data_IF_337597275883
#
_entry.id   IF_337597275883
#
_cell.length_a   1.000
_cell.length_b   1.000
_cell.length_c   1.000
_cell.angle_alpha   90.00
_cell.angle_beta   90.00
_cell.angle_gamma   90.00
#
_symmetry.space_group_name_H-M   'P 1'
#
loop_
_entity.id
_entity.type
_entity.pdbx_description
1 polymer ?
#
# COMPACT_ATOMS: atom_id res chain seq x y z
N UNK A 1 -24.97 6.83 -2.13
CA UNK A 1 -23.67 6.91 -0.76
C UNK A 1 -22.46 7.73 -1.81
N UNK A 2 -22.43 8.92 -1.08
CA UNK A 2 -21.59 9.64 -1.72
C UNK A 2 -20.06 9.28 -1.79
N UNK A 3 -19.68 8.91 -3.01
CA UNK A 3 -18.41 8.15 -3.07
C UNK A 3 -17.33 9.52 -3.30
N UNK A 4 -16.96 10.22 -1.98
CA UNK A 4 -16.16 11.33 -2.38
C UNK A 4 -14.72 10.27 -2.55
N UNK A 5 -14.29 10.47 -3.53
CA UNK A 5 -13.08 9.67 -3.95
C UNK A 5 -12.07 11.16 -4.11
N UNK A 6 -11.55 10.87 -3.17
CA UNK A 6 -10.16 11.70 -3.14
C UNK A 6 -9.25 11.27 -3.95
N UNK A 7 -9.18 12.57 -5.28
CA UNK A 7 -7.94 12.42 -6.15
C UNK A 7 -6.48 13.11 -5.30
N UNK A 8 -5.29 12.61 -5.23
CA UNK A 8 -3.74 12.59 -4.90
C UNK A 8 -4.06 13.77 -4.33
N UNK A 9 -3.36 14.65 -3.69
CA UNK A 9 -2.85 15.93 -3.54
C UNK A 9 -1.74 15.65 -2.75
N UNK A 10 -0.40 16.44 -2.98
CA UNK A 10 0.86 16.49 -2.37
C UNK A 10 0.76 16.59 -0.50
N UNK A 11 -0.03 18.04 -1.02
CA UNK A 11 -0.35 18.37 0.55
C UNK A 11 -1.02 17.82 1.34
N UNK A 12 -2.14 17.12 1.20
CA UNK A 12 -3.15 16.57 1.70
C UNK A 12 -2.80 15.31 1.96
N UNK A 13 -1.97 14.35 1.48
CA UNK A 13 -1.36 13.23 1.46
C UNK A 13 -1.34 12.47 3.03
N UNK A 14 -0.53 13.20 3.56
CA UNK A 14 -0.22 13.22 5.17
C UNK A 14 -1.31 12.91 5.94
N UNK A 15 -1.87 14.35 5.70
CA UNK A 15 -2.94 14.00 6.40
C UNK A 15 -4.34 12.79 6.31
N UNK A 16 -4.34 12.46 5.29
CA UNK A 16 -5.42 11.46 4.86
C UNK A 16 -4.60 10.07 5.45
N UNK A 17 -3.15 10.35 4.87
CA UNK A 17 -2.36 8.88 5.74
C UNK A 17 -3.07 8.55 7.32
N UNK A 18 -2.91 9.78 7.97
CA UNK A 18 -2.44 10.27 9.25
C UNK A 18 -4.29 9.23 9.68
N UNK A 19 -5.12 10.06 8.95
CA UNK A 19 -6.48 9.98 9.67
C UNK A 19 -7.22 8.41 9.37
N UNK A 20 -6.70 8.02 8.22
CA UNK A 20 -7.17 6.81 7.50
C UNK A 20 -6.36 6.00 8.70
N UNK A 21 -5.29 6.09 8.80
CA UNK A 21 -4.79 4.82 9.85
C UNK A 21 -5.26 5.01 11.12
N UNK A 22 -5.22 5.97 11.42
CA UNK A 22 -5.86 6.13 13.19
C UNK A 22 -7.25 5.47 12.99
N UNK A 23 -8.18 5.77 12.13
CA UNK A 23 -9.09 5.19 12.01
C UNK A 23 -8.99 3.28 11.90
N UNK A 24 -8.10 3.65 10.54
CA UNK A 24 -8.72 1.91 10.52
C UNK A 24 -7.49 0.66 11.54
N UNK A 25 -6.76 1.29 12.57
CA UNK A 25 -6.33 0.67 14.01
C UNK A 25 -7.65 0.74 14.84
N UNK A 26 -8.38 1.68 14.90
CA UNK A 26 -9.26 2.38 16.00
C UNK A 26 -10.67 0.94 15.90
N UNK A 27 -10.75 0.60 14.10
CA UNK A 27 -11.87 -0.31 14.03
C UNK A 27 -11.60 -1.91 13.65
N UNK A 28 -9.79 -2.23 13.50
CA UNK A 28 -9.04 -2.85 13.68
C UNK A 28 -9.18 -3.20 12.07
N UNK A 29 -9.32 -2.79 11.42
CA UNK A 29 -8.99 -3.06 9.95
C UNK A 29 -7.31 -2.98 9.54
N UNK A 30 -6.93 -2.22 10.11
CA UNK A 30 -5.24 -2.39 10.42
C UNK A 30 -4.57 -2.68 11.11
N UNK A 31 -4.21 -3.93 10.72
CA UNK A 31 -3.14 -5.01 11.80
C UNK A 31 -2.13 -5.10 11.38
N UNK A 32 -1.29 -3.69 12.08
CA UNK A 32 0.29 -3.74 12.38
C UNK A 32 0.56 -4.80 12.97
N UNK A 33 2.24 -5.25 12.38
CA UNK A 33 3.05 -6.17 12.88
C UNK A 33 3.74 -5.62 14.12
N UNK A 34 3.72 -6.15 15.06
CA UNK A 34 5.43 -5.52 16.26
C UNK A 34 5.82 -6.57 16.02
N UNK A 35 7.23 -5.33 15.76
CA UNK A 35 8.73 -5.74 15.73
C UNK A 35 9.70 -5.18 16.78
N UNK A 36 10.65 -5.85 16.55
CA UNK A 36 12.16 -5.64 16.92
C UNK A 36 12.59 -4.76 16.22
N UNK A 37 13.41 -3.80 15.76
CA UNK A 37 14.47 -3.30 14.93
C UNK A 37 15.69 -3.43 15.58
N UNK A 38 16.30 -4.30 14.65
CA UNK A 38 18.32 -4.82 15.29
C UNK A 38 18.75 -4.11 13.88
N UNK A 39 19.43 -2.90 14.61
CA UNK A 39 20.85 -2.50 13.44
C UNK A 39 21.88 -3.47 13.61
N UNK A 40 22.29 -4.29 12.28
CA UNK A 40 23.54 -4.59 12.07
C UNK A 40 24.85 -3.97 11.52
N UNK A 41 25.87 -4.48 11.27
CA UNK A 41 26.78 -3.87 10.97
C UNK A 41 27.72 -4.72 10.06
N UNK A 42 28.08 -4.90 9.40
CA UNK A 42 29.41 -6.29 9.07
C UNK A 42 29.81 -4.91 7.84
N UNK A 43 30.13 -5.45 6.42
CA UNK A 43 30.38 -5.05 5.53
C UNK A 43 29.41 -3.78 4.48
N UNK A 44 28.12 -4.09 5.08
CA UNK A 44 27.42 -3.54 4.56
C UNK A 44 26.27 -3.28 5.90
N UNK A 45 26.10 -1.55 6.04
CA UNK A 45 24.69 -1.71 7.40
C UNK A 45 23.21 -2.43 7.01
N UNK A 46 22.74 -3.31 7.55
CA UNK A 46 21.54 -3.73 7.62
C UNK A 46 20.70 -3.70 8.66
N UNK A 47 19.29 -3.46 8.31
CA UNK A 47 18.36 -3.62 8.94
C UNK A 47 17.61 -4.78 9.48
N UNK A 48 17.23 -5.70 10.70
CA UNK A 48 16.46 -6.68 10.94
C UNK A 48 15.52 -6.28 11.60
N UNK A 49 14.02 -6.72 11.17
CA UNK A 49 13.08 -6.40 12.14
C UNK A 49 12.89 -8.09 12.27
N UNK A 50 12.66 -8.18 13.50
CA UNK A 50 12.04 -9.63 14.54
C UNK A 50 10.48 -9.44 15.13
N UNK A 51 9.68 -10.45 14.55
CA UNK A 51 8.44 -10.34 14.76
C UNK A 51 8.50 -10.83 16.38
N UNK A 52 7.75 -9.40 17.40
CA UNK A 52 8.21 -9.43 18.82
C UNK A 52 7.17 -10.99 19.39
N UNK A 53 5.75 -11.45 18.45
CA UNK A 53 5.15 -12.40 18.94
C UNK A 53 5.61 -12.68 17.44
N UNK A 54 4.67 -14.44 17.35
CA UNK A 54 4.25 -15.14 16.51
C UNK A 54 2.81 -15.37 16.84
N UNK A 55 2.04 -13.98 16.43
CA UNK A 55 0.82 -14.03 16.36
C UNK A 55 0.67 -15.04 15.45
N UNK A 56 -0.60 -15.76 15.35
CA UNK A 56 -0.71 -16.84 14.35
C UNK A 56 -0.76 -15.67 12.76
N UNK A 57 -0.14 -16.11 12.13
CA UNK A 57 -0.43 -15.52 11.17
C UNK A 57 -1.86 -15.03 10.89
N UNK A 58 -2.11 -13.54 10.74
CA UNK A 58 -3.60 -13.02 10.32
C UNK A 58 -3.47 -13.89 9.56
N UNK A 59 -4.78 -14.92 9.27
CA UNK A 59 -4.64 -16.20 8.21
C UNK A 59 -4.69 -15.70 6.69
N UNK A 60 -3.69 -15.44 6.47
CA UNK A 60 -2.73 -15.17 4.97
C UNK A 60 -3.69 -16.68 4.25
N UNK A 61 -3.60 -17.68 4.64
CA UNK A 61 -3.93 -18.85 4.42
C UNK A 61 -5.48 -18.83 4.13
N UNK A 62 -6.55 -18.21 4.70
CA UNK A 62 -7.58 -17.75 4.99
C UNK A 62 -7.86 -17.16 3.80
N UNK A 63 -7.63 -16.27 3.61
CA UNK A 63 -7.19 -14.91 2.66
C UNK A 63 -7.26 -15.78 1.05
N UNK A 64 -5.91 -16.80 1.09
CA UNK A 64 -5.49 -17.58 -0.32
C UNK A 64 -6.46 -18.54 -0.41
N UNK A 65 -7.18 -18.86 0.55
CA UNK A 65 -7.86 -20.14 0.45
C UNK A 65 -9.51 -19.68 -0.33
N UNK A 66 -9.63 -18.43 -0.06
CA UNK A 66 -10.79 -17.59 -0.44
C UNK A 66 -10.62 -17.72 -2.27
N UNK A 67 -9.63 -17.58 -2.45
CA UNK A 67 -9.85 -17.27 -3.97
C UNK A 67 -9.77 -15.40 -4.40
N UNK A 68 -10.27 -14.78 -3.42
CA UNK A 68 -10.35 -13.43 -4.00
C UNK A 68 -9.19 -12.76 -3.68
N UNK A 69 -8.97 -11.64 -4.47
CA UNK A 69 -8.00 -10.72 -4.63
C UNK A 69 -8.35 -9.68 -3.91
N UNK A 70 -7.25 -9.48 -2.79
CA UNK A 70 -7.63 -8.64 -1.57
C UNK A 70 -7.59 -6.92 -1.72
N UNK A 71 -7.47 -6.70 -3.43
CA UNK A 71 -7.39 -5.46 -3.91
C UNK A 71 -8.53 -4.84 -4.66
N UNK A 72 -9.41 -6.22 -4.77
CA UNK A 72 -10.47 -5.79 -5.54
C UNK A 72 -11.69 -6.89 -5.29
N UNK A 73 -13.09 -6.16 -4.67
CA UNK A 73 -12.57 -4.43 -4.01
C UNK A 73 -12.27 -4.93 -2.67
N UNK A 74 -11.29 -3.58 -2.73
CA UNK A 74 -10.43 -3.37 -1.76
C UNK A 74 -11.27 -2.69 -0.59
N UNK A 75 -10.85 -2.87 0.44
CA UNK A 75 -11.17 -2.82 1.91
C UNK A 75 -11.93 -0.71 2.37
N UNK A 76 -12.75 -0.34 2.13
CA UNK A 76 -12.72 1.40 2.19
C UNK A 76 -12.38 1.45 3.02
N UNK A 77 -12.00 1.16 4.72
CA UNK A 77 -11.35 1.56 5.67
C UNK A 77 -9.46 1.39 5.10
N UNK A 78 -9.08 1.19 4.53
CA UNK A 78 -7.84 1.00 4.16
C UNK A 78 -7.18 1.65 2.93
N UNK A 79 -8.14 2.69 2.26
CA UNK A 79 -8.63 3.64 1.22
C UNK A 79 -8.01 4.65 1.40
N UNK A 80 -7.09 5.54 0.97
CA UNK A 80 -6.49 7.19 1.16
C UNK A 80 -6.58 7.65 -0.04
N UNK A 81 -6.57 7.64 -1.59
CA UNK A 81 -7.15 8.33 -2.28
C UNK A 81 -7.08 7.72 -3.60
N UNK A 82 -7.33 8.19 -4.82
CA UNK A 82 -6.61 7.31 -6.48
C UNK A 82 -5.71 8.39 -6.79
N UNK A 83 -5.07 8.31 -7.62
CA UNK A 83 -3.55 9.04 -8.34
C UNK A 83 -3.98 8.52 -9.67
N UNK A 84 -4.68 10.35 -9.65
CA UNK A 84 -4.81 10.74 -11.49
C UNK A 84 -3.39 11.18 -12.10
N UNK A 85 -3.28 10.63 -13.17
CA UNK A 85 -1.93 11.23 -14.17
C UNK A 85 -2.26 12.61 -14.33
N UNK A 86 -1.15 13.38 -13.92
CA UNK A 86 -1.05 14.77 -14.08
C UNK A 86 -1.17 15.34 -15.50
N UNK A 87 -1.91 14.93 -16.45
CA UNK A 87 -2.35 15.32 -17.41
C UNK A 87 -4.03 15.58 -17.58
N UNK A 88 -4.79 14.67 -16.72
CA UNK A 88 -5.79 14.53 -16.23
C UNK A 88 -6.60 15.63 -15.32
N UNK A 89 -7.71 16.53 -15.94
CA UNK A 89 -8.32 17.30 -14.92
C UNK A 89 -8.43 16.99 -13.70
N UNK A 90 -8.00 17.64 -12.53
CA UNK A 90 -7.86 17.25 -11.06
C UNK A 90 -9.25 16.80 -10.38
N UNK A 91 -9.96 16.99 -11.06
CA UNK A 91 -11.86 16.70 -10.84
C UNK A 91 -12.26 15.17 -11.40
N UNK A 92 -11.14 15.00 -12.60
CA UNK A 92 -11.69 13.76 -13.24
C UNK A 92 -11.33 12.49 -12.67
N UNK A 93 -11.96 11.58 -11.95
CA UNK A 93 -12.04 10.32 -11.27
C UNK A 93 -11.65 9.22 -12.06
N UNK A 94 -10.96 9.14 -13.39
CA UNK A 94 -10.19 8.77 -13.95
C UNK A 94 -8.86 8.11 -13.94
N UNK A 95 -8.73 7.60 -12.74
CA UNK A 95 -7.27 7.50 -11.94
C UNK A 95 -7.06 5.66 -12.01
N UNK A 96 -6.18 5.28 -12.76
CA UNK A 96 -5.99 3.92 -12.92
C UNK A 96 -5.48 3.21 -12.01
N UNK A 97 -4.82 3.88 -10.79
CA UNK A 97 -4.32 3.54 -9.84
C UNK A 97 -4.70 3.98 -8.33
N UNK A 98 -5.38 3.27 -7.08
CA UNK A 98 -5.21 3.78 -5.55
C UNK A 98 -4.15 3.42 -5.19
N UNK A 99 -4.22 4.24 -3.86
CA UNK A 99 -3.52 4.62 -2.84
C UNK A 99 -3.98 3.59 -1.68
N UNK A 100 -3.32 2.73 -1.27
CA UNK A 100 -4.25 1.84 0.19
C UNK A 100 -3.19 1.28 1.15
N UNK A 101 -3.79 1.19 2.56
CA UNK A 101 -2.69 1.27 3.82
C UNK A 101 -2.37 -0.43 3.45
N UNK A 102 -1.27 -0.86 3.52
CA UNK A 102 -0.81 -2.50 3.43
C UNK A 102 -1.39 -3.25 5.07
N UNK A 103 -2.61 -3.96 4.91
CA UNK A 103 -3.78 -4.32 6.00
C UNK A 103 -3.06 -4.77 7.36
N UNK A 104 -1.90 -5.78 6.54
CA UNK A 104 -0.95 -6.08 7.82
C UNK A 104 0.81 -5.46 7.48
N UNK A 105 0.87 -4.36 7.68
CA UNK A 105 2.27 -3.65 7.84
C UNK A 105 2.83 -4.02 9.07
N UNK A 106 4.50 -4.11 8.95
CA UNK A 106 5.54 -4.47 9.50
C UNK A 106 6.05 -2.85 9.83
N UNK A 107 6.00 -2.51 8.58
CA UNK A 107 6.47 -0.68 8.94
C UNK A 107 5.00 0.17 8.71
N UNK A 108 5.34 1.24 9.99
CA UNK A 108 4.39 2.29 9.88
C UNK A 108 4.06 2.95 8.28
N UNK A 109 3.36 3.49 7.83
CA UNK A 109 2.85 3.89 6.57
C UNK A 109 3.27 2.85 5.37
N UNK A 110 3.38 1.80 5.35
CA UNK A 110 2.89 1.28 4.39
C UNK A 110 2.26 1.47 3.20
N UNK A 111 2.46 1.98 2.32
CA UNK A 111 1.33 2.30 1.08
C UNK A 111 1.99 1.02 0.33
N UNK A 112 0.19 0.57 -0.88
CA UNK A 112 0.48 -0.14 -1.82
C UNK A 112 -0.20 0.84 -3.09
N UNK A 113 0.62 0.83 -4.13
CA UNK A 113 -0.39 1.49 -4.98
C UNK A 113 -0.55 0.73 -6.10
N UNK A 114 -2.18 0.04 -6.57
CA UNK A 114 -3.24 -0.71 -6.92
C UNK A 114 -3.21 0.03 -8.23
N UNK A 115 -4.14 -0.97 -9.12
CA UNK A 115 -4.23 -0.75 -10.18
C UNK A 115 -5.82 -0.89 -9.73
N UNK A 116 -6.47 0.18 -10.56
CA UNK A 116 -8.50 0.02 -10.03
C UNK A 116 -9.10 -1.01 -11.08
N UNK A 117 -8.12 -1.85 -11.42
CA UNK A 117 -8.85 -2.86 -12.40
C UNK A 117 -7.85 -4.17 -12.45
N UNK A 118 -8.11 -5.22 -12.11
CA UNK A 118 -7.31 -6.05 -12.32
C UNK A 118 -5.85 -6.86 -13.10
N UNK A 119 -4.71 -6.27 -12.83
CA UNK A 119 -3.71 -6.56 -13.83
C UNK A 119 -2.54 -8.27 -12.67
N UNK A 120 -2.18 -8.73 -13.85
CA UNK A 120 -1.26 -9.68 -13.33
C UNK A 120 0.10 -9.05 -12.52
N UNK A 121 0.20 -10.04 -11.42
CA UNK A 121 1.82 -9.35 -10.44
C UNK A 121 3.05 -9.47 -11.23
N UNK A 122 2.66 -10.13 -12.77
CA UNK A 122 4.20 -10.20 -13.32
C UNK A 122 3.87 -9.60 -14.68
N UNK A 123 2.91 -8.60 -14.56
CA UNK A 123 3.14 -7.36 -16.17
C UNK A 123 3.85 -6.32 -15.54
N UNK A 124 5.01 -6.11 -16.53
CA UNK A 124 6.19 -5.12 -17.04
C UNK A 124 4.88 -3.85 -16.92
N UNK A 125 6.11 -3.34 -15.42
CA UNK A 125 5.34 -2.22 -15.32
C UNK A 125 5.76 -1.07 -16.17
N UNK A 126 4.62 -0.16 -17.06
CA UNK A 126 4.65 0.68 -17.96
C UNK A 126 5.11 1.90 -17.42
N UNK A 127 5.23 2.95 -18.06
CA UNK A 127 4.69 4.44 -17.99
C UNK A 127 3.75 4.99 -16.67
N UNK A 128 2.45 4.23 -17.31
CA UNK A 128 1.94 4.89 -16.21
C UNK A 128 1.73 4.49 -14.63
N UNK A 129 2.37 3.31 -14.50
CA UNK A 129 2.83 2.79 -12.87
C UNK A 129 3.77 3.52 -12.68
N UNK A 130 5.32 3.86 -13.14
CA UNK A 130 6.42 5.10 -12.88
C UNK A 130 5.99 6.32 -12.81
N UNK A 131 5.00 6.58 -13.36
CA UNK A 131 4.15 8.08 -13.40
C UNK A 131 3.59 7.85 -12.00
N UNK A 132 2.46 7.29 -11.53
CA UNK A 132 1.95 6.90 -10.17
C UNK A 132 2.85 6.87 -9.32
N UNK A 133 3.89 6.03 -9.88
CA UNK A 133 4.93 5.60 -8.11
C UNK A 133 5.50 7.27 -7.44
N UNK A 134 6.49 7.31 -8.93
CA UNK A 134 6.61 9.01 -9.07
C UNK A 134 6.03 10.28 -8.34
N UNK A 135 4.67 10.39 -8.40
CA UNK A 135 3.72 11.19 -7.95
C UNK A 135 3.87 10.85 -6.53
N UNK A 136 3.63 9.54 -6.25
CA UNK A 136 3.54 9.52 -4.44
C UNK A 136 4.68 9.57 -3.78
N UNK A 137 5.37 9.20 -4.09
CA UNK A 137 7.27 9.30 -3.94
C UNK A 137 7.46 10.73 -3.64
N UNK A 138 6.74 11.64 -4.42
CA UNK A 138 6.57 13.36 -4.38
C UNK A 138 6.36 13.95 -2.95
N UNK A 139 5.07 13.24 -2.47
CA UNK A 139 4.57 13.44 -1.08
C UNK A 139 5.90 13.93 0.20
N UNK A 140 6.95 12.94 0.17
CA UNK A 140 8.07 12.79 1.00
C UNK A 140 8.67 11.26 1.02
N UNK A 141 10.06 11.23 1.42
CA UNK A 141 10.76 10.32 1.34
C UNK A 141 10.52 9.17 1.36
N UNK A 142 10.36 8.12 0.78
CA UNK A 142 9.89 6.83 0.34
C UNK A 142 11.03 6.16 -0.51
N UNK A 143 10.48 4.59 0.09
CA UNK A 143 11.54 3.92 -1.44
C UNK A 143 10.08 2.77 -1.82
N UNK A 144 9.89 2.88 -3.13
CA UNK A 144 8.93 2.07 -3.56
C UNK A 144 9.93 1.13 -4.50
N UNK A 145 9.13 -0.61 -4.51
CA UNK A 145 9.64 -1.18 -4.81
C UNK A 145 8.73 -2.35 -5.29
N UNK A 146 8.76 -3.60 -6.36
CA UNK A 146 7.96 -4.04 -7.05
C UNK A 146 8.66 -5.88 -7.11
N UNK A 147 7.69 -6.63 -6.80
CA UNK A 147 7.67 -8.22 -6.74
C UNK A 147 7.29 -8.78 -7.92
N UNK A 148 7.73 -9.07 -8.81
CA UNK A 148 7.15 -9.46 -10.24
C UNK A 148 7.43 -10.98 -10.21
N UNK A 149 6.29 -11.23 -9.75
CA UNK A 149 5.90 -13.33 -9.96
C UNK A 149 6.56 -13.84 -9.00
N UNK A 150 6.45 -15.15 -8.50
CA UNK A 150 6.89 -15.98 -7.50
C UNK A 150 8.01 -15.89 -6.55
N UNK A 151 9.39 -15.97 -7.34
CA UNK A 151 10.34 -15.91 -6.96
C UNK A 151 10.83 -14.59 -6.78
N UNK A 152 10.15 -13.75 -6.53
CA UNK A 152 10.49 -12.33 -6.75
C UNK A 152 9.79 -11.70 -4.94
N UNK A 153 9.32 -12.68 -4.30
CA UNK A 153 8.31 -12.66 -3.09
C UNK A 153 7.04 -12.36 -2.91
N UNK A 154 6.33 -12.01 -4.07
CA UNK A 154 5.18 -12.03 -4.63
C UNK A 154 4.26 -12.90 -4.19
N UNK A 155 3.20 -12.05 -3.09
CA UNK A 155 2.51 -13.05 -1.82
C UNK A 155 1.13 -13.24 -1.67
#
# INVERSE_FOLDING_TARGET
MNDNKRIFNRSDLRKWLGDTRQTALKNGSLQSLSTELITLSDRVPFEVRKLSSLRKKPSLQMAKASGRNPFLPYEQELYICHVAPDNVAPDSVASDHVILLNKFNVIDDHLLVVTTDFEAQETVLAEKEFQSILTVMGAFPMLAFYNSGAEAGAS
#
